data_IF_877575402227
#
_entry.id   IF_877575402227
#
_cell.length_a   1.000
_cell.length_b   1.000
_cell.length_c   1.000
_cell.angle_alpha   90.00
_cell.angle_beta   90.00
_cell.angle_gamma   90.00
#
_symmetry.space_group_name_H-M   'P 1'
#
loop_
_entity.id
_entity.type
_entity.pdbx_description
1 polymer ?
#
# COMPACT_ATOMS: atom_id res chain seq x y z
N UNK A 1 -2.47 -69.40 35.33
CA UNK A 1 -1.97 -68.49 34.24
C UNK A 1 -2.54 -67.84 34.19
N UNK A 2 -2.05 -66.67 33.53
CA UNK A 2 -1.84 -65.00 33.92
C UNK A 2 -2.91 -64.49 32.84
N UNK A 3 -3.74 -63.71 33.70
CA UNK A 3 -4.56 -62.15 33.10
C UNK A 3 -3.74 -61.78 32.24
N UNK A 4 -3.78 -61.65 30.97
CA UNK A 4 -3.44 -60.49 30.18
C UNK A 4 -4.18 -59.31 30.00
N UNK A 5 -3.94 -58.60 30.85
CA UNK A 5 -4.04 -56.44 30.83
C UNK A 5 -3.23 -56.44 29.82
N UNK A 6 -3.45 -55.95 28.66
CA UNK A 6 -3.01 -54.82 27.68
C UNK A 6 -3.36 -53.46 27.82
N UNK A 7 -2.24 -52.60 28.29
CA UNK A 7 -2.20 -51.43 28.39
C UNK A 7 -2.80 -50.34 27.38
N UNK A 8 -4.03 -50.31 27.42
CA UNK A 8 -4.39 -49.01 26.46
C UNK A 8 -3.66 -47.59 26.26
N UNK A 9 -2.49 -47.39 25.09
CA UNK A 9 -2.17 -46.52 24.98
C UNK A 9 -2.50 -45.19 24.60
N UNK A 10 -2.79 -44.57 25.78
CA UNK A 10 -3.52 -43.01 25.48
C UNK A 10 -2.62 -42.16 24.43
N UNK A 11 -3.32 -42.16 23.49
CA UNK A 11 -2.50 -41.03 22.33
C UNK A 11 -2.95 -39.80 23.12
N UNK A 12 -1.54 -39.33 23.74
CA UNK A 12 -1.94 -37.77 24.00
C UNK A 12 -2.02 -36.82 22.63
N UNK A 13 -3.12 -36.35 22.87
CA UNK A 13 -3.92 -35.14 21.75
C UNK A 13 -2.11 -34.16 21.79
N UNK A 14 -1.41 -34.61 20.55
CA UNK A 14 -0.22 -33.61 20.77
C UNK A 14 -0.97 -31.99 20.81
N UNK A 15 -0.66 -31.13 21.48
CA UNK A 15 -1.36 -29.63 21.69
C UNK A 15 -0.86 -28.86 20.45
N UNK A 16 -2.16 -28.27 19.38
CA UNK A 16 -2.05 -27.69 18.77
C UNK A 16 -1.42 -26.26 18.82
N UNK A 17 -0.17 -25.78 18.10
CA UNK A 17 0.36 -24.38 18.23
C UNK A 17 0.14 -23.77 16.98
N UNK A 18 0.52 -22.24 17.48
CA UNK A 18 0.07 -21.21 16.20
C UNK A 18 1.13 -21.62 15.03
N UNK A 19 2.12 -22.14 15.20
CA UNK A 19 3.15 -22.88 13.94
C UNK A 19 2.41 -23.42 13.16
N UNK A 20 1.41 -24.86 14.23
CA UNK A 20 0.90 -26.15 13.53
C UNK A 20 0.16 -25.15 12.74
N UNK A 21 -0.74 -24.07 13.13
CA UNK A 21 -1.71 -23.43 12.40
C UNK A 21 -0.76 -22.74 11.16
N UNK A 22 0.17 -23.02 10.83
CA UNK A 22 1.30 -22.07 10.06
C UNK A 22 1.65 -21.13 10.23
N UNK A 23 1.42 -20.38 11.37
CA UNK A 23 2.05 -18.84 11.55
C UNK A 23 3.06 -19.10 12.16
N UNK A 24 3.92 -18.60 11.46
CA UNK A 24 5.36 -18.22 12.16
C UNK A 24 5.90 -16.84 12.68
N UNK A 25 5.87 -16.51 14.10
CA UNK A 25 6.21 -15.46 14.88
C UNK A 25 8.11 -14.91 14.42
N UNK A 26 8.63 -15.49 13.83
CA UNK A 26 9.68 -15.89 14.33
C UNK A 26 10.25 -14.63 12.68
N UNK A 27 9.43 -14.93 11.59
CA UNK A 27 9.28 -14.17 10.22
C UNK A 27 9.05 -13.05 10.32
N UNK A 28 7.76 -12.66 11.54
CA UNK A 28 7.21 -12.07 12.03
C UNK A 28 8.00 -10.68 12.38
N UNK A 29 8.41 -11.03 13.65
CA UNK A 29 9.92 -10.49 14.16
C UNK A 29 10.85 -10.16 13.59
N UNK A 30 11.57 -10.83 12.69
CA UNK A 30 12.53 -10.50 11.60
C UNK A 30 12.17 -9.54 10.31
N UNK A 31 10.76 -9.62 10.12
CA UNK A 31 10.76 -8.60 8.85
C UNK A 31 10.05 -7.16 9.46
N UNK A 32 9.69 -7.41 11.08
CA UNK A 32 9.90 -6.06 11.70
C UNK A 32 11.00 -5.51 12.10
N UNK A 33 12.07 -5.73 12.15
CA UNK A 33 13.35 -5.59 12.60
C UNK A 33 13.98 -4.70 11.00
N UNK A 34 13.45 -5.93 9.81
CA UNK A 34 14.01 -5.48 7.99
C UNK A 34 13.46 -4.36 8.37
N UNK A 35 11.72 -3.72 8.33
CA UNK A 35 11.41 -2.82 7.67
C UNK A 35 11.71 -1.41 8.92
N UNK A 36 12.31 -1.68 9.76
CA UNK A 36 12.26 -0.17 10.89
C UNK A 36 12.91 1.13 10.29
N UNK A 37 13.96 0.62 9.49
CA UNK A 37 14.82 1.43 8.52
C UNK A 37 14.15 2.24 7.84
N UNK A 38 13.21 1.84 6.86
CA UNK A 38 12.57 1.99 6.08
C UNK A 38 11.15 3.32 6.39
N UNK A 39 10.16 2.45 7.39
CA UNK A 39 9.57 3.25 7.98
C UNK A 39 10.26 4.45 9.05
N UNK A 40 11.24 4.39 9.75
CA UNK A 40 11.77 5.54 10.38
C UNK A 40 11.90 6.84 9.29
N UNK A 41 12.80 6.46 7.95
CA UNK A 41 13.13 7.63 7.39
C UNK A 41 11.48 8.00 6.72
N UNK A 42 10.26 7.86 6.91
CA UNK A 42 8.95 8.44 6.58
C UNK A 42 8.52 9.32 7.37
N UNK A 43 9.27 9.45 9.20
CA UNK A 43 8.99 10.01 10.25
C UNK A 43 8.47 11.46 9.84
N UNK A 44 7.60 12.21 10.55
CA UNK A 44 7.52 13.46 10.23
C UNK A 44 7.53 14.29 12.24
N UNK A 45 7.68 15.02 11.86
CA UNK A 45 7.50 16.20 13.32
C UNK A 45 6.47 15.41 14.48
N UNK A 46 5.19 15.66 13.35
CA UNK A 46 3.94 15.12 14.41
C UNK A 46 4.19 13.87 15.27
N UNK A 47 5.25 12.32 15.02
CA UNK A 47 4.46 11.48 15.03
C UNK A 47 5.58 11.48 16.55
N UNK A 48 4.72 11.02 17.08
CA UNK A 48 4.81 10.74 18.34
C UNK A 48 4.88 8.98 19.13
N UNK A 49 5.02 8.30 18.55
CA UNK A 49 5.45 6.76 18.61
C UNK A 49 6.59 6.32 17.71
N UNK A 50 7.15 4.99 18.14
CA UNK A 50 7.97 4.49 17.01
C UNK A 50 7.39 3.41 16.79
N UNK A 51 7.90 2.38 16.05
CA UNK A 51 7.49 1.65 15.04
C UNK A 51 7.89 0.60 16.25
N UNK A 52 6.14 -0.23 16.15
CA UNK A 52 6.21 -1.95 17.12
C UNK A 52 5.45 -1.43 18.30
N UNK A 53 4.59 -0.74 18.78
CA UNK A 53 3.65 -0.44 19.71
C UNK A 53 2.00 -0.52 19.16
N UNK A 54 1.28 -0.53 20.20
CA UNK A 54 -0.06 -0.95 19.75
C UNK A 54 -0.57 -0.17 19.00
N UNK A 55 -0.34 1.03 18.64
CA UNK A 55 -0.95 2.24 17.98
C UNK A 55 -0.16 3.18 17.28
N UNK A 56 0.00 3.91 16.70
CA UNK A 56 0.77 4.94 16.40
C UNK A 56 -0.27 6.09 16.72
N UNK A 57 0.30 7.51 17.22
CA UNK A 57 -0.11 8.38 17.49
C UNK A 57 0.88 9.75 16.87
N UNK A 58 -0.06 10.48 16.40
CA UNK A 58 -0.16 11.42 15.68
C UNK A 58 -0.46 13.02 15.95
N UNK A 59 0.24 14.14 16.31
CA UNK A 59 -0.32 15.37 16.30
C UNK A 59 -0.82 15.68 15.11
N UNK A 60 -2.39 16.87 15.65
CA UNK A 60 -2.26 17.65 14.63
C UNK A 60 -1.74 19.11 14.33
N UNK A 61 -0.99 19.14 13.01
CA UNK A 61 -0.12 20.62 13.42
C UNK A 61 -1.03 21.62 13.70
N UNK A 62 -0.49 22.60 14.49
CA UNK A 62 -1.39 24.08 15.33
C UNK A 62 -1.44 25.06 14.05
N UNK A 63 -0.80 24.60 12.64
CA UNK A 63 -0.85 25.48 11.33
C UNK A 63 -2.71 25.26 11.01
N UNK A 64 -3.48 24.22 11.34
CA UNK A 64 -4.79 23.98 11.24
C UNK A 64 -5.47 24.56 11.99
N UNK A 65 -6.15 25.83 11.87
CA UNK A 65 -7.41 26.35 12.47
C UNK A 65 -8.61 25.36 13.18
N UNK A 66 -9.27 24.95 12.14
CA UNK A 66 -10.41 24.10 11.71
C UNK A 66 -10.25 22.41 10.97
N UNK A 67 -9.20 21.90 11.65
CA UNK A 67 -8.60 20.74 11.05
C UNK A 67 -10.10 19.76 10.62
N UNK A 68 -10.00 19.19 9.56
CA UNK A 68 -11.27 18.57 9.31
C UNK A 68 -9.56 16.84 8.92
N UNK A 69 -10.39 15.67 9.06
CA UNK A 69 -9.58 14.34 8.97
C UNK A 69 -10.18 14.04 7.45
N UNK A 70 -9.34 13.68 6.66
CA UNK A 70 -9.54 12.74 5.08
C UNK A 70 -9.44 11.34 5.71
N UNK A 71 -10.05 10.31 5.66
CA UNK A 71 -9.10 9.01 5.50
C UNK A 71 -9.74 8.38 4.00
N UNK A 72 -8.86 7.63 3.30
CA UNK A 72 -9.34 6.75 2.53
C UNK A 72 -8.59 5.48 2.64
N UNK A 73 -8.96 4.36 1.82
CA UNK A 73 -8.72 3.00 2.18
C UNK A 73 -8.65 2.62 0.76
N UNK A 74 -7.57 2.02 0.55
CA UNK A 74 -7.36 1.52 -1.56
C UNK A 74 -6.53 -0.25 -0.95
N UNK A 75 -6.13 -0.78 -1.86
CA UNK A 75 -5.51 -1.66 -2.65
C UNK A 75 -5.01 -1.50 -4.10
N UNK A 76 -3.94 -2.69 -4.13
CA UNK A 76 -3.63 -2.73 -5.49
C UNK A 76 -4.09 -3.16 -6.50
N UNK A 77 -4.79 -4.27 -6.22
CA UNK A 77 -5.54 -4.70 -7.07
C UNK A 77 -4.69 -5.91 -8.09
N UNK A 78 -5.35 -6.17 -9.27
CA UNK A 78 -4.41 -6.87 -10.45
C UNK A 78 -3.57 -7.17 -10.53
N UNK A 79 -2.75 -5.68 -10.57
CA UNK A 79 -1.62 -5.99 -10.72
C UNK A 79 -0.94 -6.79 -9.90
N UNK A 80 -1.03 -7.00 -8.68
CA UNK A 80 -0.43 -8.00 -8.12
C UNK A 80 -0.09 -9.14 -8.25
N UNK A 81 -0.97 -10.31 -8.88
CA UNK A 81 -0.71 -11.11 -10.18
C UNK A 81 0.75 -10.78 -11.17
N UNK A 82 0.57 -9.97 -11.86
CA UNK A 82 1.67 -9.71 -12.76
C UNK A 82 3.05 -9.40 -11.54
N UNK A 83 2.74 -8.53 -10.54
CA UNK A 83 4.13 -8.34 -9.16
C UNK A 83 4.66 -9.95 -9.39
N UNK A 84 3.70 -10.70 -9.00
CA UNK A 84 4.35 -12.01 -9.12
C UNK A 84 4.45 -12.90 -9.85
N UNK A 85 3.77 -13.20 -11.09
CA UNK A 85 4.84 -13.88 -12.19
C UNK A 85 5.95 -13.19 -12.93
N UNK A 86 5.97 -12.00 -12.47
CA UNK A 86 7.57 -11.48 -12.68
C UNK A 86 8.36 -11.36 -11.73
N UNK A 87 8.08 -11.59 -10.04
CA UNK A 87 8.43 -11.52 -9.36
C UNK A 87 9.62 -10.07 -9.11
N UNK A 88 8.28 -9.22 -8.66
CA UNK A 88 8.55 -7.77 -8.92
C UNK A 88 7.91 -7.31 -8.11
N UNK A 89 8.38 -7.06 -6.50
CA UNK A 89 7.61 -6.55 -5.22
C UNK A 89 7.91 -5.23 -4.75
N UNK A 90 9.23 -4.56 -5.12
CA UNK A 90 9.38 -3.30 -4.97
C UNK A 90 8.99 -2.15 -5.11
N UNK A 91 8.06 -1.85 -6.16
CA UNK A 91 6.95 -0.85 -6.64
C UNK A 91 5.61 -0.75 -6.19
N UNK A 92 5.42 -2.17 -6.09
CA UNK A 92 3.74 -2.44 -5.41
C UNK A 92 3.17 -1.56 -4.76
N UNK A 93 4.74 -1.33 -3.44
CA UNK A 93 4.23 -0.80 -2.09
C UNK A 93 3.59 1.02 -2.54
N UNK A 94 4.73 1.65 -3.43
CA UNK A 94 4.16 2.84 -4.02
C UNK A 94 2.59 3.04 -4.71
N UNK A 95 2.45 2.13 -5.31
CA UNK A 95 0.93 1.80 -5.87
C UNK A 95 -0.10 1.71 -4.66
N UNK A 96 0.53 0.99 -3.93
CA UNK A 96 -0.79 1.05 -2.54
C UNK A 96 -1.11 2.20 -2.25
N UNK A 97 0.47 2.91 -1.99
CA UNK A 97 0.29 4.62 -1.22
C UNK A 97 -0.12 5.44 -1.76
N UNK A 98 0.25 5.64 -3.38
CA UNK A 98 -0.47 6.24 -4.58
C UNK A 98 -2.08 6.14 -4.77
N UNK A 99 -2.65 5.23 -4.74
CA UNK A 99 -4.19 5.22 -4.85
C UNK A 99 -4.46 5.82 -3.59
N UNK A 100 -4.06 5.54 -2.30
CA UNK A 100 -4.99 5.88 -1.32
C UNK A 100 -4.83 7.55 -1.49
N UNK A 101 -3.48 7.97 -1.34
CA UNK A 101 -3.38 9.52 -0.89
C UNK A 101 -3.63 10.42 -2.49
N UNK A 102 -3.77 9.90 -3.43
CA UNK A 102 -3.83 10.65 -4.62
C UNK A 102 -5.81 11.24 -4.44
N UNK A 103 -6.29 10.23 -3.56
CA UNK A 103 -7.85 10.01 -3.11
C UNK A 103 -8.11 10.94 -2.32
N UNK A 104 -7.37 11.46 -1.13
CA UNK A 104 -7.19 12.39 -0.20
C UNK A 104 -7.02 13.36 -0.68
N UNK A 105 -5.86 13.44 -1.59
CA UNK A 105 -5.88 14.85 -2.12
C UNK A 105 -6.83 15.77 -2.36
N UNK A 106 -8.18 15.25 -3.15
CA UNK A 106 -8.84 15.38 -4.39
C UNK A 106 -9.59 16.56 -3.55
N UNK A 107 -9.52 16.47 -2.00
CA UNK A 107 -10.09 17.05 -1.23
C UNK A 107 -9.67 18.16 -0.85
N UNK A 108 -8.54 18.67 -1.42
CA UNK A 108 -7.23 19.52 -0.72
C UNK A 108 -6.81 18.68 0.59
N UNK A 109 -6.73 17.45 0.84
CA UNK A 109 -5.93 17.15 2.30
C UNK A 109 -4.33 16.62 1.92
N UNK A 110 -3.76 17.41 2.99
CA UNK A 110 -2.26 17.07 3.10
C UNK A 110 -2.50 15.75 3.60
N UNK A 111 -1.36 14.83 3.09
CA UNK A 111 -1.31 12.99 4.03
C UNK A 111 -0.49 13.59 5.13
N UNK A 112 -1.36 12.65 6.32
CA UNK A 112 -0.10 12.94 7.22
C UNK A 112 0.80 11.41 7.75
N UNK A 113 -0.32 10.60 7.94
CA UNK A 113 0.25 9.39 8.13
C UNK A 113 -0.84 8.29 7.34
N UNK A 114 -0.03 7.58 7.26
CA UNK A 114 -0.54 6.06 6.61
C UNK A 114 0.00 4.59 7.81
N UNK A 115 -0.73 3.26 6.54
CA UNK A 115 -0.78 2.45 8.03
C UNK A 115 -1.01 1.27 6.43
N UNK A 116 -0.79 0.00 6.63
CA UNK A 116 -0.33 -0.73 5.75
C UNK A 116 -0.78 -2.62 6.46
N UNK A 117 -1.90 -3.28 5.83
CA UNK A 117 -2.37 -4.67 6.14
C UNK A 117 -1.95 -5.87 4.63
N UNK A 118 -1.04 -6.46 5.26
CA UNK A 118 -0.40 -7.05 4.59
C UNK A 118 -0.56 -8.77 5.21
N UNK A 119 -1.77 -9.32 3.84
CA UNK A 119 -2.12 -10.71 3.67
C UNK A 119 -1.05 -11.53 3.17
N UNK A 120 -1.10 -12.36 3.38
CA UNK A 120 -0.33 -13.32 2.58
C UNK A 120 -0.87 -15.15 3.14
N UNK A 121 -0.87 -15.99 2.45
CA UNK A 121 -0.84 -18.26 2.39
C UNK A 121 0.65 -18.60 3.50
N UNK A 122 1.58 -18.12 3.31
CA UNK A 122 2.75 -18.41 3.65
C UNK A 122 3.81 -16.98 3.61
N UNK A 123 4.55 -16.36 5.23
CA UNK A 123 5.10 -15.11 4.81
C UNK A 123 6.79 -15.74 4.16
N UNK A 124 6.38 -14.88 3.05
CA UNK A 124 8.06 -14.78 2.15
C UNK A 124 8.66 -12.88 3.17
N UNK A 125 9.35 -13.48 3.74
CA UNK A 125 9.80 -12.34 4.56
C UNK A 125 10.67 -11.10 3.46
N UNK A 126 11.86 -11.73 2.15
CA UNK A 126 12.12 -11.10 1.96
C UNK A 126 10.68 -10.16 0.38
N UNK A 127 10.21 -10.98 0.38
CA UNK A 127 8.99 -10.01 -0.39
C UNK A 127 8.51 -8.63 0.25
N UNK A 128 8.08 -9.51 1.30
CA UNK A 128 7.07 -8.61 2.20
C UNK A 128 8.12 -7.42 2.93
N UNK A 129 9.73 -7.65 2.89
CA UNK A 129 10.25 -6.53 2.86
C UNK A 129 10.65 -5.21 1.19
N UNK A 130 11.06 -5.96 0.60
CA UNK A 130 10.62 -5.42 -0.58
C UNK A 130 9.07 -4.29 -0.65
N UNK A 131 8.30 -5.10 -0.76
CA UNK A 131 6.55 -4.06 -0.27
C UNK A 131 6.64 -3.13 0.39
N UNK A 132 7.04 -3.21 1.59
CA UNK A 132 7.12 -2.42 3.09
C UNK A 132 8.06 -1.34 2.64
N UNK A 133 9.61 -1.77 1.94
CA UNK A 133 10.42 -0.52 1.65
C UNK A 133 9.74 0.45 0.08
N UNK A 134 8.77 -0.11 -0.54
CA UNK A 134 8.50 0.32 -1.53
C UNK A 134 7.06 1.41 -1.38
N UNK A 135 6.28 0.69 -0.02
CA UNK A 135 5.09 1.56 0.76
C UNK A 135 5.79 2.63 1.59
N UNK A 136 7.49 2.47 1.96
CA UNK A 136 7.56 3.66 2.80
C UNK A 136 8.27 4.71 1.80
N UNK A 137 8.98 4.53 0.07
CA UNK A 137 9.07 5.35 -0.79
C UNK A 137 7.90 5.89 -1.20
N UNK A 138 6.60 5.19 -1.15
CA UNK A 138 5.87 5.89 -1.39
C UNK A 138 5.40 6.89 -0.35
N UNK A 139 5.27 6.89 0.99
CA UNK A 139 5.11 7.44 2.44
C UNK A 139 5.77 8.96 2.01
N UNK A 140 7.29 8.55 1.71
CA UNK A 140 8.36 9.98 1.70
C UNK A 140 7.75 10.98 0.37
N UNK A 141 7.06 10.24 -1.20
CA UNK A 141 6.74 11.12 -1.72
C UNK A 141 5.72 12.08 -1.51
N UNK A 142 4.99 11.00 -0.58
CA UNK A 142 3.50 11.76 -0.43
C UNK A 142 3.91 13.04 0.68
N UNK A 143 4.93 12.64 1.55
CA UNK A 143 5.23 13.26 2.91
C UNK A 143 4.26 13.04 3.50
N UNK A 144 4.01 11.76 3.98
CA UNK A 144 3.23 11.37 5.11
C UNK A 144 4.18 10.28 6.08
N UNK A 145 3.72 10.06 7.10
CA UNK A 145 4.89 8.88 8.06
C UNK A 145 4.00 7.29 7.75
N UNK A 146 4.87 7.02 7.62
CA UNK A 146 4.66 5.31 7.86
C UNK A 146 4.38 4.96 9.65
N UNK A 147 3.12 4.88 10.07
CA UNK A 147 3.60 4.80 11.46
C UNK A 147 3.14 3.43 12.16
N UNK A 148 2.04 2.46 10.95
CA UNK A 148 2.24 1.16 11.71
C UNK A 148 1.59 -0.16 10.44
N UNK A 149 1.59 -1.00 10.40
CA UNK A 149 0.70 -1.84 9.95
C UNK A 149 0.79 -3.37 10.56
N UNK A 150 0.50 -4.08 9.83
CA UNK A 150 -0.38 -5.62 10.29
C UNK A 150 0.41 -7.00 9.17
N UNK A 151 0.84 -7.58 9.44
CA UNK A 151 1.30 -8.62 8.55
C UNK A 151 0.49 -9.74 9.04
N UNK A 152 -0.50 -10.56 8.19
CA UNK A 152 -1.35 -11.44 8.60
C UNK A 152 -0.96 -12.84 7.72
N UNK A 153 -0.36 -14.39 8.24
CA UNK A 153 -0.28 -15.54 7.63
C UNK A 153 -1.63 -16.02 7.80
N UNK A 154 -2.53 -16.09 6.70
CA UNK A 154 -3.79 -16.95 6.28
C UNK A 154 -3.69 -18.20 5.57
N UNK A 155 -2.80 -19.10 5.21
CA UNK A 155 -2.74 -20.30 4.99
C UNK A 155 -4.31 -21.23 4.41
N UNK A 156 -4.22 -21.19 3.90
CA UNK A 156 -5.99 -22.04 3.34
C UNK A 156 -6.29 -21.50 3.14
N UNK A 157 -6.30 -19.48 2.75
CA UNK A 157 -7.31 -17.81 2.38
C UNK A 157 -6.44 -17.64 1.11
N UNK A 158 -5.13 -17.46 1.36
CA UNK A 158 -4.13 -17.10 0.15
C UNK A 158 -3.10 -18.48 -0.17
N UNK A 159 -2.94 -18.38 -1.57
CA UNK A 159 -2.11 -19.38 -2.49
C UNK A 159 -0.93 -19.31 -1.75
N UNK A 160 0.42 -20.23 -1.63
CA UNK A 160 1.61 -20.09 -1.16
C UNK A 160 2.49 -19.33 -2.76
N UNK A 161 2.65 -17.95 -2.02
CA UNK A 161 3.49 -16.85 -2.85
C UNK A 161 2.91 -15.72 -3.16
N UNK A 162 1.59 -15.83 -2.98
CA UNK A 162 0.21 -14.56 -3.16
C UNK A 162 0.69 -13.34 -1.76
N UNK A 163 -0.01 -12.59 -2.10
CA UNK A 163 -0.23 -11.55 -0.99
C UNK A 163 -1.34 -10.97 -1.62
N UNK A 164 -2.20 -10.01 -0.75
CA UNK A 164 -3.17 -9.09 -0.65
C UNK A 164 -2.39 -7.61 0.20
N UNK A 165 -2.69 -6.48 -0.34
CA UNK A 165 -2.39 -4.89 0.59
C UNK A 165 -3.66 -4.88 0.29
N UNK A 166 -4.27 -3.98 1.76
CA UNK A 166 -4.82 -2.87 1.91
C UNK A 166 -3.55 -1.75 2.49
N UNK A 167 -4.21 -0.27 2.10
CA UNK A 167 -3.77 1.14 2.63
C UNK A 167 -4.55 1.75 2.88
N UNK A 168 -3.57 2.35 4.25
CA UNK A 168 -4.86 3.50 5.00
C UNK A 168 -3.98 4.71 5.03
N UNK A 169 -4.79 5.88 4.45
CA UNK A 169 -4.25 6.97 4.25
C UNK A 169 -5.16 8.02 5.34
N UNK A 170 -4.27 9.22 6.01
CA UNK A 170 -4.95 9.73 7.00
C UNK A 170 -4.43 11.19 6.33
N UNK A 171 -5.02 12.40 5.88
CA UNK A 171 -4.45 13.40 5.57
C UNK A 171 -5.32 14.76 6.93
N UNK A 172 -4.82 15.96 6.77
CA UNK A 172 -5.81 17.11 7.13
C UNK A 172 -5.80 18.12 5.94
N UNK A 173 -6.77 18.78 6.64
CA UNK A 173 -7.66 19.88 5.56
C UNK A 173 -7.80 20.99 6.38
N UNK A 174 -7.43 22.40 6.53
CA UNK A 174 -8.53 23.38 6.80
C UNK A 174 -9.93 23.32 6.45
N UNK A 175 -10.89 23.26 7.18
CA UNK A 175 -12.47 23.56 6.85
C UNK A 175 -12.48 24.37 5.62
N UNK A 176 -11.95 25.73 6.17
CA UNK A 176 -12.76 26.54 4.89
C UNK A 176 -11.54 26.44 3.30
N UNK A 177 -10.27 25.20 3.11
CA UNK A 177 -10.28 25.12 1.92
C UNK A 177 -10.44 23.64 1.03
N UNK A 178 -11.47 22.76 2.00
CA UNK A 178 -11.84 21.74 1.50
C UNK A 178 -12.35 22.26 0.09
N UNK A 179 -11.77 20.94 -0.75
CA UNK A 179 -12.33 21.12 -2.56
C UNK A 179 -13.26 20.25 -2.84
N UNK A 180 -14.64 20.86 -3.36
CA UNK A 180 -15.76 20.22 -3.66
C UNK A 180 -16.27 20.14 -5.13
N UNK A 181 -15.34 20.58 -5.59
CA UNK A 181 -16.12 21.06 -6.95
C UNK A 181 -17.08 22.12 -7.29
N UNK A 182 -18.37 22.61 -6.00
CA UNK A 182 -19.11 23.39 -6.19
C UNK A 182 -19.30 24.78 -7.42
N UNK A 183 -18.27 25.04 -7.49
CA UNK A 183 -18.13 26.39 -7.89
C UNK A 183 -17.49 26.30 -9.52
N UNK A 184 -17.25 25.23 -9.60
CA UNK A 184 -16.80 24.85 -11.37
C UNK A 184 -18.31 25.31 -11.86
N UNK A 185 -18.08 26.21 -13.12
CA UNK A 185 -18.82 26.66 -14.36
C UNK A 185 -18.21 26.56 -15.53
N UNK A 186 -19.26 26.80 -16.17
CA UNK A 186 -19.33 26.76 -18.02
C UNK A 186 -18.25 27.62 -18.44
N UNK A 187 -16.64 27.64 -18.80
CA UNK A 187 -15.33 28.49 -18.91
C UNK A 187 -14.30 28.09 -18.25
N UNK A 188 -14.70 27.35 -17.28
CA UNK A 188 -13.57 26.93 -16.43
C UNK A 188 -12.71 25.98 -17.28
N UNK A 189 -11.00 26.39 -17.13
CA UNK A 189 -9.71 24.65 -18.11
C UNK A 189 -9.92 23.97 -16.88
N UNK A 190 -9.56 22.69 -17.66
CA UNK A 190 -9.20 21.22 -17.03
C UNK A 190 -7.66 20.97 -17.59
N UNK A 191 -7.07 20.78 -16.87
CA UNK A 191 -5.60 20.52 -16.30
C UNK A 191 -5.19 19.08 -16.35
N UNK A 192 -4.67 18.14 -17.18
CA UNK A 192 -4.39 17.09 -17.26
C UNK A 192 -2.98 16.37 -16.96
N UNK A 193 -3.01 16.08 -15.76
CA UNK A 193 -1.39 15.88 -15.46
C UNK A 193 -1.24 13.97 -15.82
N UNK A 194 -0.15 14.16 -16.78
CA UNK A 194 0.24 12.77 -17.26
C UNK A 194 0.21 11.52 -16.25
N UNK A 195 -0.06 10.54 -16.35
CA UNK A 195 0.46 9.34 -15.61
C UNK A 195 1.82 8.85 -15.67
N UNK A 196 2.18 8.01 -14.80
CA UNK A 196 3.40 6.53 -15.29
C UNK A 196 3.16 5.89 -16.13
N UNK A 197 1.85 5.68 -16.62
CA UNK A 197 1.37 4.45 -17.08
C UNK A 197 -0.03 4.17 -16.86
N UNK A 198 -0.51 2.95 -16.91
CA UNK A 198 -1.79 2.35 -16.37
C UNK A 198 -1.75 2.31 -14.59
N UNK A 199 -0.81 3.21 -14.05
CA UNK A 199 -1.09 2.80 -12.65
C UNK A 199 -1.66 1.94 -11.47
N UNK A 200 -2.43 1.75 -11.28
CA UNK A 200 -3.26 0.25 -10.35
C UNK A 200 -4.23 -0.22 -11.22
N UNK A 201 -5.24 0.07 -11.94
CA UNK A 201 -6.20 0.27 -12.90
C UNK A 201 -5.81 -0.71 -13.98
N UNK A 202 -7.37 -1.03 -14.53
CA UNK A 202 -7.32 -2.01 -15.51
C UNK A 202 -6.26 -3.13 -15.95
N UNK A 203 -5.62 -3.92 -14.80
CA UNK A 203 -4.88 -4.65 -14.79
C UNK A 203 -5.38 -5.73 -15.11
N UNK A 204 -6.40 -6.08 -14.96
CA UNK A 204 -7.16 -7.34 -15.69
C UNK A 204 -7.57 -7.73 -16.95
N UNK A 205 -7.70 -6.70 -17.80
CA UNK A 205 -7.54 -6.46 -19.07
C UNK A 205 -6.02 -6.79 -19.25
N UNK A 206 -5.10 -5.75 -18.90
CA UNK A 206 -3.64 -5.92 -18.99
C UNK A 206 -3.39 -7.55 -19.29
N UNK A 207 -3.48 -8.25 -18.48
CA UNK A 207 -2.98 -9.74 -18.28
C UNK A 207 -3.84 -10.38 -19.11
N UNK A 208 -5.61 -10.31 -19.76
CA UNK A 208 -6.02 -10.43 -20.76
C UNK A 208 -5.37 -10.71 -22.51
N UNK A 209 -4.69 -9.21 -22.44
CA UNK A 209 -4.03 -8.55 -23.67
C UNK A 209 -2.89 -9.11 -23.80
N UNK A 210 -1.72 -10.15 -22.24
CA UNK A 210 -0.96 -10.43 -22.94
C UNK A 210 -0.63 -12.13 -22.84
N UNK A 211 -1.72 -12.57 -22.26
CA UNK A 211 -2.25 -13.73 -22.34
C UNK A 211 -2.33 -14.35 -23.82
N UNK A 212 -3.36 -13.39 -24.42
CA UNK A 212 -3.82 -13.54 -25.91
C UNK A 212 -2.65 -13.57 -26.70
N UNK A 213 -1.85 -12.24 -26.54
CA UNK A 213 -0.98 -11.35 -27.40
C UNK A 213 0.55 -12.51 -27.30
N UNK A 214 1.23 -13.34 -26.09
CA UNK A 214 2.21 -13.33 -25.70
C UNK A 214 3.37 -12.55 -26.34
N UNK A 215 3.55 -11.49 -26.15
CA UNK A 215 4.09 -10.76 -26.15
C UNK A 215 5.84 -10.89 -25.83
N UNK A 216 6.96 -10.26 -26.22
CA UNK A 216 8.46 -10.59 -25.59
C UNK A 216 7.88 -9.13 -24.41
N UNK A 217 8.12 -9.50 -22.84
CA UNK A 217 8.00 -8.63 -21.96
C UNK A 217 9.41 -7.73 -21.77
N UNK A 218 10.21 -7.94 -22.64
CA UNK A 218 11.65 -7.88 -22.56
C UNK A 218 11.83 -6.70 -23.57
N UNK A 219 11.19 -6.98 -24.26
CA UNK A 219 11.06 -5.90 -25.64
C UNK A 219 11.02 -4.67 -25.55
N UNK A 220 11.64 -3.79 -25.93
CA UNK A 220 12.08 -2.59 -25.93
C UNK A 220 10.83 -1.43 -26.48
N UNK A 221 9.79 -0.99 -25.34
CA UNK A 221 8.48 -0.54 -25.90
C UNK A 221 8.63 1.33 -25.81
N UNK A 222 8.91 1.66 -24.96
CA UNK A 222 8.88 3.00 -24.43
C UNK A 222 10.82 3.08 -24.43
N UNK A 223 11.18 3.68 -25.96
CA UNK A 223 12.50 4.30 -25.62
C UNK A 223 13.76 2.96 -24.88
N UNK A 224 14.36 2.96 -24.15
CA UNK A 224 15.00 1.98 -23.57
C UNK A 224 14.50 1.05 -22.50
N UNK A 225 13.06 1.31 -21.91
CA UNK A 225 12.26 0.84 -21.31
C UNK A 225 11.84 -0.28 -21.68
N UNK A 226 11.75 -1.65 -21.65
CA UNK A 226 11.24 -2.59 -21.72
C UNK A 226 9.40 -3.02 -21.50
N UNK A 227 8.92 -3.46 -22.14
CA UNK A 227 7.31 -4.16 -21.84
C UNK A 227 7.15 -4.16 -20.16
N UNK A 228 7.77 -4.96 -19.41
CA UNK A 228 7.43 -5.10 -18.44
C UNK A 228 7.72 -3.88 -17.32
N UNK A 229 8.70 -2.75 -17.75
CA UNK A 229 9.36 -2.20 -17.05
C UNK A 229 8.03 -0.94 -17.37
N UNK A 230 7.66 -1.02 -18.44
CA UNK A 230 6.50 0.17 -18.54
C UNK A 230 5.32 -0.21 -18.17
N UNK A 231 4.70 -1.98 -18.24
CA UNK A 231 3.63 -2.28 -17.19
C UNK A 231 3.40 -2.11 -15.74
N UNK A 232 4.82 -2.28 -15.41
CA UNK A 232 4.80 -2.29 -13.77
C UNK A 232 5.05 -0.98 -13.36
N UNK A 233 5.51 0.26 -14.62
CA UNK A 233 5.84 1.21 -13.87
C UNK A 233 4.85 1.68 -12.62
N UNK A 234 5.61 2.04 -11.35
CA UNK A 234 4.46 2.42 -10.00
C UNK A 234 3.91 3.83 -10.37
N UNK A 235 2.16 3.86 -9.65
CA UNK A 235 1.71 4.68 -9.54
C UNK A 235 2.32 6.77 -9.14
N UNK A 236 1.67 7.58 -10.43
CA UNK A 236 2.23 8.40 -9.80
C UNK A 236 2.08 9.27 -8.57
N UNK A 237 2.53 9.71 -7.62
CA UNK A 237 2.29 10.32 -6.56
C UNK A 237 1.84 11.36 -6.85
N UNK A 238 0.78 12.27 -6.97
CA UNK A 238 0.83 13.77 -7.09
C UNK A 238 0.64 14.93 -6.02
N UNK A 239 0.49 14.72 -4.48
CA UNK A 239 0.52 15.21 -3.58
C UNK A 239 1.49 15.98 -3.58
N UNK A 240 2.79 16.55 -3.26
CA UNK A 240 3.94 17.45 -3.55
C UNK A 240 3.38 18.75 -4.42
N UNK A 241 3.56 18.65 -5.28
CA UNK A 241 3.67 19.64 -6.87
C UNK A 241 1.63 20.27 -6.59
N UNK A 242 0.75 19.23 -6.27
CA UNK A 242 -0.48 19.88 -6.04
C UNK A 242 -1.12 20.35 -4.77
N UNK A 243 -0.28 20.30 -3.67
CA UNK A 243 -0.55 21.03 -2.33
C UNK A 243 0.67 22.49 -2.45
N UNK A 244 1.80 22.20 -3.11
CA UNK A 244 2.44 23.62 -3.89
C UNK A 244 1.44 24.42 -4.32
N UNK A 245 0.73 24.09 -5.41
CA UNK A 245 -0.05 24.73 -6.33
C UNK A 245 -0.88 24.97 -5.38
N UNK A 246 -1.89 24.42 -4.97
CA UNK A 246 -3.16 25.35 -3.75
C UNK A 246 -2.33 26.23 -3.41
N UNK A 247 -1.43 26.44 -2.79
CA UNK A 247 -0.94 27.50 -1.88
C UNK A 247 -0.37 29.10 -2.74
N UNK A 248 -0.88 28.89 -4.67
CA UNK A 248 -0.71 29.78 -5.34
C UNK A 248 -1.89 30.12 -6.27
N UNK A 249 -2.84 29.29 -6.36
CA UNK A 249 -3.93 29.11 -7.79
C UNK A 249 -5.42 28.48 -6.69
N UNK A 250 -6.19 29.08 -6.89
CA UNK A 250 -7.76 28.75 -6.67
C UNK A 250 -8.38 27.15 -7.44
N UNK A 251 -7.63 25.77 -6.72
CA UNK A 251 -7.92 24.87 -7.22
C UNK A 251 -9.59 24.46 -7.36
N UNK A 252 -10.51 24.53 -8.09
CA UNK A 252 -12.15 24.34 -7.86
C UNK A 252 -12.77 22.93 -7.66
N UNK A 253 -11.69 22.27 -8.41
CA UNK A 253 -12.08 20.58 -8.40
C UNK A 253 -11.02 19.60 -8.52
N UNK A 254 -11.10 18.58 -8.04
CA UNK A 254 -9.91 17.39 -8.80
C UNK A 254 -10.44 16.44 -9.18
N UNK A 255 -10.11 15.51 -9.99
CA UNK A 255 -10.71 13.97 -10.02
C UNK A 255 -9.24 13.06 -10.22
N UNK A 256 -8.88 12.17 -9.33
CA UNK A 256 -8.35 11.02 -9.55
C UNK A 256 -8.71 10.29 -10.63
N UNK A 257 -7.91 9.91 -11.96
CA UNK A 257 -8.44 9.22 -13.02
C UNK A 257 -7.55 7.81 -12.51
N UNK A 258 -8.87 7.43 -11.63
CA UNK A 258 -9.15 5.57 -11.39
C UNK A 258 -9.89 4.64 -12.02
N UNK A 259 -10.53 3.69 -11.71
CA UNK A 259 -11.29 2.95 -12.76
C UNK A 259 -12.69 3.30 -12.66
#
# INVERSE_FOLDING_TARGET
MNTQNTPATAAQSAGLSYRDAGVDIVAGDQLVENIKPFAKRTLRPEVLSGIGGFGGLVEISKKYREPVLVSGTDGVGTKLKLAFELDIHDTVGIDLVGMSVNDILVQGAEPLFFLDYFACGKLDVAAATEVIKGIAAGCEQAGCALIGGETAEMPGMYPVGEYDLAGFAVGVVEKAHIITGADIAPGDVVLGLASNGAHSNGYSLVRKILERSQPDLAAKFDGERSLSEVIMAPTRIYVKPLLALMQSLTIKGMAHITG
#
